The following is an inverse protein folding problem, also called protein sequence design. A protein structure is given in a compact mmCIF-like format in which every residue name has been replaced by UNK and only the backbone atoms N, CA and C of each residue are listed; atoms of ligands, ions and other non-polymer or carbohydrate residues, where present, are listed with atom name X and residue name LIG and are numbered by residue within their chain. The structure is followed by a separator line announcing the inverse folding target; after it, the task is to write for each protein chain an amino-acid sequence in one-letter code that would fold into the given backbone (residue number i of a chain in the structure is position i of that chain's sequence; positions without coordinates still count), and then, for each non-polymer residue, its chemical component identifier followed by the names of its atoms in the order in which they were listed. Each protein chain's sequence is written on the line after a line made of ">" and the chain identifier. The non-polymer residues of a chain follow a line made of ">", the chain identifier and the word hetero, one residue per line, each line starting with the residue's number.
data_IF_602667278471
#
_entry.id   IF_602667278471
#
_cell.length_a   1.000
_cell.length_b   1.000
_cell.length_c   1.000
_cell.angle_alpha   90.00
_cell.angle_beta   90.00
_cell.angle_gamma   90.00
#
_symmetry.space_group_name_H-M   'P 1'
#
loop_
_entity.id
_entity.type
_entity.pdbx_description
1 polymer ?
#
# COMPACT_ATOMS: atom_id res chain seq x y z
N UNK A 1 33.41 2.01 50.13
CA UNK A 1 33.60 2.97 49.33
C UNK A 1 33.83 2.90 47.55
N UNK A 2 34.30 1.58 47.31
CA UNK A 2 34.45 1.11 46.34
C UNK A 2 33.05 1.07 45.14
N UNK A 3 31.76 0.60 45.95
CA UNK A 3 30.95 0.65 45.09
C UNK A 3 30.48 2.15 44.30
N UNK A 4 30.42 3.11 44.98
CA UNK A 4 30.25 4.44 44.18
C UNK A 4 31.25 4.79 43.03
N UNK A 5 32.39 4.29 42.83
CA UNK A 5 33.17 4.90 41.66
C UNK A 5 32.70 3.81 40.34
N UNK A 6 32.57 2.19 40.98
CA UNK A 6 31.70 1.57 39.56
C UNK A 6 30.85 1.83 39.17
N UNK A 7 29.75 2.75 40.46
CA UNK A 7 28.54 2.90 39.46
C UNK A 7 28.29 4.55 39.26
N UNK A 8 29.48 4.98 39.03
CA UNK A 8 29.56 6.38 38.70
C UNK A 8 30.26 6.05 37.30
N UNK A 9 31.21 4.72 36.80
CA UNK A 9 32.00 4.31 35.87
C UNK A 9 31.01 3.87 34.69
N UNK A 10 29.98 2.79 35.43
CA UNK A 10 28.86 2.34 34.83
C UNK A 10 27.69 3.38 34.50
N UNK A 11 27.33 4.30 35.06
CA UNK A 11 26.50 5.52 34.35
C UNK A 11 26.69 5.76 32.85
N UNK A 12 28.43 6.30 33.18
CA UNK A 12 28.66 7.39 31.94
C UNK A 12 29.02 6.72 30.80
N UNK A 13 29.08 5.37 30.83
CA UNK A 13 29.36 4.29 29.34
C UNK A 13 27.84 3.99 29.38
N UNK A 14 27.04 3.55 30.47
CA UNK A 14 25.89 2.60 30.07
C UNK A 14 24.88 3.64 29.45
N UNK A 15 24.80 4.82 29.70
CA UNK A 15 23.49 5.76 29.54
C UNK A 15 23.97 6.11 28.08
N UNK A 16 24.76 6.39 27.35
CA UNK A 16 24.85 6.81 26.36
C UNK A 16 25.16 6.33 25.20
N UNK A 17 25.67 4.77 25.65
CA UNK A 17 25.37 3.36 24.93
C UNK A 17 23.82 2.92 24.75
N UNK A 18 23.02 2.87 26.20
CA UNK A 18 21.15 3.42 25.79
C UNK A 18 20.67 3.79 24.72
N UNK A 19 21.16 5.19 25.31
CA UNK A 19 20.75 6.10 24.11
C UNK A 19 21.28 6.00 22.61
N UNK A 20 22.07 5.74 22.34
CA UNK A 20 22.78 5.84 20.86
C UNK A 20 22.28 4.48 20.48
N UNK A 21 21.64 2.92 20.95
CA UNK A 21 20.48 2.22 20.65
C UNK A 21 19.13 2.52 21.02
N UNK A 22 18.66 3.04 21.71
CA UNK A 22 17.46 4.28 21.67
C UNK A 22 17.47 4.61 20.23
N UNK A 23 18.03 5.06 19.82
CA UNK A 23 17.88 6.68 18.90
C UNK A 23 18.05 5.66 17.81
N UNK A 24 18.72 4.60 17.98
CA UNK A 24 19.30 3.74 16.03
C UNK A 24 17.99 3.37 16.25
N UNK A 25 17.29 2.28 17.17
CA UNK A 25 16.01 1.80 17.01
C UNK A 25 14.79 2.85 16.36
N UNK A 26 14.64 4.08 16.83
CA UNK A 26 13.75 5.29 16.84
C UNK A 26 13.86 5.85 15.09
N UNK A 27 15.12 5.67 14.83
CA UNK A 27 15.74 6.10 13.08
C UNK A 27 15.30 4.85 12.35
N UNK A 28 15.66 3.67 12.60
CA UNK A 28 15.10 2.94 11.62
C UNK A 28 13.41 2.78 11.59
N UNK A 29 12.77 2.90 12.61
CA UNK A 29 11.47 2.73 12.88
C UNK A 29 11.01 4.24 12.17
N UNK A 30 11.71 5.02 12.48
CA UNK A 30 11.52 6.83 11.27
C UNK A 30 11.10 6.00 9.86
N UNK A 31 12.81 5.51 9.41
CA UNK A 31 13.10 5.18 7.85
C UNK A 31 11.82 4.44 7.40
N UNK A 32 11.95 3.63 8.14
CA UNK A 32 10.77 2.22 7.83
C UNK A 32 9.11 2.98 7.87
N UNK A 33 8.83 4.07 8.04
CA UNK A 33 7.89 4.62 7.81
C UNK A 33 7.24 4.37 6.37
N UNK A 34 6.17 3.87 5.70
CA UNK A 34 5.77 4.10 4.87
C UNK A 34 5.03 5.20 5.16
N UNK A 35 4.95 6.43 4.55
CA UNK A 35 3.68 7.12 4.84
C UNK A 35 2.03 6.74 4.52
N UNK A 36 2.22 5.97 3.48
CA UNK A 36 0.66 5.77 2.30
C UNK A 36 0.91 4.87 2.89
N UNK A 37 -1.08 4.32 3.07
CA UNK A 37 -1.79 3.09 2.98
C UNK A 37 -2.58 2.96 1.75
N UNK A 38 -1.84 2.47 1.31
CA UNK A 38 -2.81 1.59 0.03
C UNK A 38 -3.73 0.86 -0.37
N UNK A 39 -4.81 0.66 -0.53
CA UNK A 39 -5.64 -0.49 -0.41
C UNK A 39 -6.33 -0.95 -1.71
N UNK A 40 -6.39 -2.01 -2.05
CA UNK A 40 -7.43 -2.31 -3.32
C UNK A 40 -8.28 -2.84 -2.90
N UNK A 41 -9.71 -2.71 -3.40
CA UNK A 41 -10.69 -3.66 -3.09
C UNK A 41 -11.33 -4.26 -4.03
N UNK A 42 -11.54 -5.01 -4.97
CA UNK A 42 -12.01 -5.56 -6.25
C UNK A 42 -13.23 -6.24 -5.61
N UNK A 43 -14.48 -5.79 -6.16
CA UNK A 43 -15.79 -5.37 -5.74
C UNK A 43 -16.54 -7.54 -6.01
N UNK A 44 -16.14 -8.25 -6.93
CA UNK A 44 -16.21 -9.45 -7.38
C UNK A 44 -14.56 -9.90 -7.02
N UNK A 45 -14.49 -11.83 -6.95
CA UNK A 45 -13.50 -12.52 -7.03
C UNK A 45 -13.45 -13.31 -8.31
N UNK A 46 -14.57 -12.88 -8.95
CA UNK A 46 -15.29 -13.67 -10.45
C UNK A 46 -16.21 -13.08 -11.18
N UNK A 47 -15.54 -12.82 -12.53
CA UNK A 47 -16.48 -12.25 -13.83
C UNK A 47 -16.75 -13.57 -14.70
N UNK A 48 -17.67 -12.47 -15.45
CA UNK A 48 -17.68 -13.61 -16.98
C UNK A 48 -17.58 -12.49 -18.28
N UNK A 49 -17.53 -12.51 -19.33
CA UNK A 49 -17.40 -11.60 -20.13
C UNK A 49 -18.37 -10.99 -20.41
N UNK A 50 -17.98 -9.23 -20.62
CA UNK A 50 -19.13 -8.70 -20.96
C UNK A 50 -19.42 -8.14 -19.09
N UNK A 51 -19.20 -8.51 -18.37
CA UNK A 51 -19.39 -7.91 -16.77
C UNK A 51 -18.44 -6.81 -16.56
N UNK A 52 -18.95 -6.09 -15.93
CA UNK A 52 -18.56 -4.58 -15.50
C UNK A 52 -18.23 -4.83 -14.22
N UNK A 53 -16.80 -4.80 -13.76
CA UNK A 53 -15.25 -4.94 -12.81
C UNK A 53 -15.80 -3.57 -12.43
N UNK A 54 -15.32 -3.23 -10.53
CA UNK A 54 -15.56 -2.00 -10.09
C UNK A 54 -14.56 -2.84 -8.99
N UNK A 55 -13.17 -1.60 -9.32
CA UNK A 55 -12.01 -1.62 -8.51
C UNK A 55 -12.70 -0.24 -7.77
N UNK A 56 -12.43 -0.69 -6.33
CA UNK A 56 -11.96 0.41 -5.38
C UNK A 56 -10.73 0.54 -4.74
N UNK A 57 -10.29 1.51 -4.97
CA UNK A 57 -8.89 2.18 -4.29
C UNK A 57 -9.05 3.17 -3.23
N UNK A 58 -8.30 2.99 -1.99
CA UNK A 58 -8.14 3.94 -1.20
C UNK A 58 -6.95 4.16 -0.80
N UNK A 59 -6.66 5.57 -0.59
CA UNK A 59 -5.34 6.51 -0.33
C UNK A 59 -5.50 6.85 1.16
N UNK A 60 -4.68 6.45 2.01
CA UNK A 60 -4.47 7.62 3.05
C UNK A 60 -3.04 7.32 3.43
N UNK A 61 -2.66 8.54 4.55
CA UNK A 61 -1.79 8.54 5.36
C UNK A 61 -1.98 8.33 6.40
N UNK A 62 -0.70 7.61 7.00
CA UNK A 62 -0.74 7.35 8.78
C UNK A 62 -0.30 8.69 8.70
N UNK A 63 -0.53 9.12 10.50
CA UNK A 63 -0.39 10.47 11.35
C UNK A 63 -0.33 10.25 11.80
N UNK A 64 0.92 10.71 12.79
CA UNK A 64 1.45 10.28 14.18
C UNK A 64 1.36 8.54 14.63
N UNK A 65 1.83 7.80 13.63
CA UNK A 65 1.39 6.30 14.09
C UNK A 65 0.19 5.94 14.32
N UNK A 66 -0.59 6.67 15.08
CA UNK A 66 -2.05 6.28 15.09
C UNK A 66 -3.10 6.71 14.48
N UNK A 67 -2.92 7.56 13.75
CA UNK A 67 -4.22 7.96 13.31
C UNK A 67 -4.41 7.89 11.41
N UNK A 68 -5.18 8.00 10.68
CA UNK A 68 -5.14 7.65 9.32
C UNK A 68 -6.05 9.01 8.90
N UNK A 69 -4.76 9.84 7.42
CA UNK A 69 -5.90 11.06 6.83
C UNK A 69 -6.19 10.68 5.15
N UNK A 70 -7.24 10.60 5.05
CA UNK A 70 -7.85 10.52 3.68
C UNK A 70 -7.02 11.15 3.12
N UNK A 71 -5.86 10.73 1.26
CA UNK A 71 -5.35 11.46 0.50
C UNK A 71 -6.33 12.24 -0.78
N UNK A 72 -6.62 13.14 -0.78
CA UNK A 72 -8.06 13.69 -1.63
C UNK A 72 -6.81 14.21 -2.69
N UNK A 73 -7.13 14.06 -4.17
CA UNK A 73 -6.76 15.03 -5.32
C UNK A 73 -5.65 14.22 -5.81
N UNK A 74 -5.14 13.22 -4.95
CA UNK A 74 -4.02 12.61 -6.18
C UNK A 74 -3.96 11.77 -7.05
N UNK A 75 -3.14 11.17 -7.87
CA UNK A 75 -3.13 10.59 -9.29
C UNK A 75 -3.15 9.40 -8.86
N UNK A 76 -3.84 8.21 -8.79
CA UNK A 76 -3.40 6.64 -8.77
C UNK A 76 -3.95 6.43 -10.27
N UNK A 77 -2.64 5.45 -10.70
CA UNK A 77 -2.71 4.90 -12.21
C UNK A 77 -3.43 2.98 -11.89
N UNK A 78 -3.65 2.27 -12.68
CA UNK A 78 -4.24 1.30 -12.39
C UNK A 78 -3.36 0.62 -13.61
N UNK A 79 -2.74 -0.69 -13.68
CA UNK A 79 -2.78 -1.81 -14.94
C UNK A 79 -3.10 -2.72 -14.42
N UNK A 80 -3.87 -3.86 -15.60
CA UNK A 80 -4.36 -5.20 -15.26
C UNK A 80 -3.81 -5.70 -16.43
N UNK A 81 -3.16 -6.92 -16.02
CA UNK A 81 -2.21 -7.79 -16.52
C UNK A 81 -3.33 -9.22 -16.63
N UNK A 82 -3.57 -9.49 -18.21
CA UNK A 82 -4.11 -10.69 -18.48
C UNK A 82 -3.27 -12.10 -17.73
N UNK A 83 -3.81 -12.84 -17.64
CA UNK A 83 -2.72 -14.82 -17.58
C UNK A 83 -1.36 -14.85 -17.87
N UNK A 84 -1.70 -14.22 -19.08
CA UNK A 84 -0.51 -14.66 -20.06
C UNK A 84 0.90 -13.33 -19.95
N UNK A 85 0.60 -12.61 -18.80
CA UNK A 85 0.88 -11.35 -17.80
C UNK A 85 0.99 -10.16 -19.22
N UNK A 86 0.16 -10.16 -20.28
CA UNK A 86 0.07 -8.87 -21.16
C UNK A 86 -1.01 -7.83 -20.54
N UNK A 87 -0.71 -6.81 -20.31
CA UNK A 87 -1.10 -5.63 -20.29
C UNK A 87 -2.75 -5.32 -21.16
N UNK A 88 -3.78 -5.66 -20.48
CA UNK A 88 -5.32 -5.68 -21.37
C UNK A 88 -5.62 -3.92 -20.85
N UNK A 89 -5.62 -3.31 -19.78
CA UNK A 89 -6.43 -2.67 -19.25
C UNK A 89 -5.18 -1.07 -18.64
N UNK A 90 -5.61 -0.23 -18.98
CA UNK A 90 -4.88 1.20 -17.83
C UNK A 90 -5.43 2.35 -18.20
N UNK A 91 -5.58 2.22 -16.88
CA UNK A 91 -6.52 4.07 -16.17
C UNK A 91 -5.46 4.59 -15.63
N UNK A 92 -5.98 5.84 -15.72
CA UNK A 92 -5.74 7.09 -13.95
C UNK A 92 -6.57 7.81 -13.63
N UNK A 93 -6.99 8.07 -12.21
CA UNK A 93 -7.60 8.96 -12.07
C UNK A 93 -7.15 9.85 -11.03
N UNK A 94 -7.70 10.55 -10.49
CA UNK A 94 -7.66 11.13 -9.09
C UNK A 94 -8.70 10.54 -7.71
N UNK A 95 -7.87 10.39 -6.80
CA UNK A 95 -8.96 10.71 -5.21
C UNK A 95 -9.66 11.26 -4.87
N UNK A 96 -10.87 11.60 -4.42
CA UNK A 96 -11.84 12.16 -3.66
C UNK A 96 -11.61 12.77 -2.67
N UNK A 97 -12.25 13.26 -1.96
CA UNK A 97 -12.42 14.06 -0.74
C UNK A 97 -12.27 13.19 0.69
N UNK A 98 -12.92 11.73 0.25
CA UNK A 98 -12.72 10.48 1.25
C UNK A 98 -11.54 10.17 0.98
N UNK A 99 -10.65 10.46 0.22
CA UNK A 99 -9.11 9.44 -0.36
C UNK A 99 -9.43 8.36 -0.87
N UNK A 100 -10.87 8.04 -1.91
CA UNK A 100 -11.05 6.70 -2.27
C UNK A 100 -11.37 7.20 -3.85
N UNK A 101 -11.15 6.15 -4.98
CA UNK A 101 -11.33 6.26 -5.78
C UNK A 101 -12.20 5.03 -6.49
N UNK A 102 -12.83 5.21 -7.88
CA UNK A 102 -13.40 3.55 -7.99
C UNK A 102 -12.94 3.64 -9.86
N UNK A 103 -12.72 2.74 -10.26
CA UNK A 103 -12.41 2.42 -12.06
C UNK A 103 -13.36 1.69 -12.25
N UNK A 104 -14.33 1.78 -13.20
CA UNK A 104 -14.72 0.75 -13.57
C UNK A 104 -14.90 0.59 -15.21
N UNK A 105 -15.05 -0.56 -15.72
CA UNK A 105 -14.67 -0.94 -17.26
C UNK A 105 -14.95 -2.47 -17.05
N UNK A 106 -15.17 -2.49 -18.59
CA UNK A 106 -16.41 -3.70 -19.31
C UNK A 106 -14.84 -5.00 -19.55
N UNK A 107 -15.50 -5.95 -19.28
CA UNK A 107 -14.07 -7.08 -19.60
C UNK A 107 -14.77 -7.50 -21.03
N UNK A 108 -13.93 -7.27 -21.76
CA UNK A 108 -13.94 -7.56 -23.16
C UNK A 108 -14.42 -8.92 -23.47
N UNK A 109 -15.19 -9.17 -24.42
CA UNK A 109 -15.09 -10.77 -24.85
C UNK A 109 -14.26 -11.35 -25.98
N UNK A 110 -12.78 -10.86 -26.00
CA UNK A 110 -11.70 -11.27 -26.16
C UNK A 110 -10.62 -11.39 -25.10
N UNK A 111 -11.20 -10.80 -23.68
CA UNK A 111 -10.18 -11.44 -22.95
C UNK A 111 -10.24 -13.00 -22.41
N UNK A 112 -9.27 -13.71 -21.84
CA UNK A 112 -9.24 -14.73 -22.08
C UNK A 112 -9.49 -15.08 -20.76
N UNK A 113 -9.99 -16.76 -20.53
CA UNK A 113 -10.39 -17.12 -18.86
C UNK A 113 -9.27 -17.47 -18.12
N UNK A 114 -9.10 -16.81 -16.49
CA UNK A 114 -8.09 -17.11 -15.90
C UNK A 114 -8.10 -15.69 -15.06
N UNK A 115 -6.69 -16.46 -14.16
CA UNK A 115 -6.63 -14.74 -13.00
C UNK A 115 -5.66 -13.76 -13.38
N UNK A 116 -6.59 -12.85 -13.42
CA UNK A 116 -6.00 -11.21 -14.09
C UNK A 116 -5.34 -10.73 -12.90
N UNK A 117 -4.07 -10.08 -12.73
CA UNK A 117 -3.49 -8.92 -11.81
C UNK A 117 -3.85 -7.82 -11.84
N UNK A 118 -4.26 -6.78 -11.03
CA UNK A 118 -4.52 -5.37 -10.73
C UNK A 118 -3.07 -5.25 -10.27
N UNK A 119 -2.38 -4.41 -10.92
CA UNK A 119 -1.73 -3.20 -10.33
C UNK A 119 -1.95 -2.37 -10.20
N UNK A 120 -1.93 -1.38 -8.84
CA UNK A 120 -2.36 -0.23 -8.45
C UNK A 120 -1.04 0.41 -7.78
N UNK A 121 -0.64 1.90 -8.74
CA UNK A 121 0.11 2.90 -7.98
C UNK A 121 -0.13 3.79 -7.63
N UNK A 122 0.62 4.67 -6.45
CA UNK A 122 0.60 5.93 -6.23
C UNK A 122 1.98 7.09 -6.17
N UNK A 123 2.61 7.70 -5.90
CA UNK A 123 3.26 8.15 -5.95
C UNK A 123 3.93 7.75 -4.48
N UNK A 124 4.93 6.63 -4.86
CA UNK A 124 5.72 6.22 -3.49
C UNK A 124 4.82 4.76 -2.76
N UNK A 125 4.18 4.47 -3.36
CA UNK A 125 3.55 3.43 -2.81
C UNK A 125 2.98 2.50 -4.42
N UNK A 126 2.80 1.44 -4.36
CA UNK A 126 2.74 0.15 -5.10
C UNK A 126 1.72 -0.94 -4.21
N UNK A 127 0.46 -1.25 -4.63
CA UNK A 127 -0.15 -1.97 -4.39
C UNK A 127 -0.66 -3.50 -5.21
N UNK A 128 -0.86 -4.48 -5.16
CA UNK A 128 -1.94 -5.20 -5.89
C UNK A 128 -2.89 -6.11 -5.66
N UNK A 129 -4.46 -6.64 -6.24
CA UNK A 129 -5.03 -6.67 -6.49
C UNK A 129 -5.41 -8.03 -7.31
N UNK A 130 -6.16 -9.35 -7.48
CA UNK A 130 -6.64 -10.22 -8.72
C UNK A 130 -7.84 -10.74 -8.65
N UNK A 131 -8.54 -11.08 -9.74
CA UNK A 131 -9.85 -11.86 -10.05
C UNK A 131 -9.43 -12.20 -10.98
N UNK A 132 -10.92 -13.60 -10.82
CA UNK A 132 -10.62 -14.14 -12.10
C UNK A 132 -11.84 -13.48 -12.85
N UNK A 133 -11.79 -14.30 -14.76
CA UNK A 133 -12.37 -14.32 -15.61
C UNK A 133 -12.74 -15.79 -15.98
N UNK A 134 -14.08 -16.40 -16.19
CA UNK A 134 -14.57 -17.83 -16.31
C UNK A 134 -15.16 -17.46 -18.06
N UNK A 135 -14.87 -18.49 -18.33
CA UNK A 135 -15.75 -18.59 -19.88
C UNK A 135 -17.11 -18.60 -19.56
N UNK A 136 -17.44 -18.13 -20.15
CA UNK A 136 -19.20 -17.37 -20.15
C UNK A 136 -20.25 -18.40 -20.97
#
# INVERSE_FOLDING_TARGET
>A
MKYKYFLRIFLVFIIPFSLTITLNLFYKAYLGYKPYILEVEVDKKVYSKGDMVSIKVRLEENVFWIWRRPLQGRDVGIQINDPEDRVVFVDQARTGADGTIVFTFRISGSWLPGTYKVYVAVSGATTTGEFEVKEG
#
